data_IF_195898550269
#
_entry.id   IF_195898550269
#
_cell.length_a   1.000
_cell.length_b   1.000
_cell.length_c   1.000
_cell.angle_alpha   90.00
_cell.angle_beta   90.00
_cell.angle_gamma   90.00
#
_symmetry.space_group_name_H-M   'P 1'
#
loop_
_entity.id
_entity.type
_entity.pdbx_description
1 polymer ?
#
# COMPACT_ATOMS: atom_id res chain seq x y z
N UNK A 1 -9.52 18.23 23.31
CA UNK A 1 -10.90 17.66 22.93
C UNK A 1 -10.11 17.10 21.87
N UNK A 2 -10.42 15.63 21.64
CA UNK A 2 -10.40 14.86 20.14
C UNK A 2 -11.23 15.67 19.52
N UNK A 3 -10.90 15.33 18.15
CA UNK A 3 -12.01 15.91 16.92
C UNK A 3 -11.90 14.99 16.17
N UNK A 4 -13.26 14.98 15.59
CA UNK A 4 -13.99 13.87 14.79
C UNK A 4 -13.30 13.43 13.68
N UNK A 5 -12.62 14.37 12.85
CA UNK A 5 -11.35 14.04 12.03
C UNK A 5 -10.41 13.28 12.54
N UNK A 6 -10.21 13.41 13.60
CA UNK A 6 -8.64 12.72 14.31
C UNK A 6 -8.87 11.29 14.72
N UNK A 7 -10.32 11.00 14.84
CA UNK A 7 -10.98 9.80 15.60
C UNK A 7 -10.64 8.61 14.09
N UNK A 8 -11.40 9.50 13.07
CA UNK A 8 -11.69 8.57 12.07
C UNK A 8 -10.32 8.39 11.25
N UNK A 9 -9.59 9.63 10.86
CA UNK A 9 -8.39 8.89 10.56
C UNK A 9 -6.92 8.09 11.64
N UNK A 10 -7.42 8.53 12.71
CA UNK A 10 -6.94 7.01 13.35
C UNK A 10 -7.75 5.75 13.10
N UNK A 11 -8.95 5.42 13.55
CA UNK A 11 -9.45 4.45 12.51
C UNK A 11 -8.77 3.61 11.02
N UNK A 12 -8.98 4.53 10.16
CA UNK A 12 -8.56 4.14 9.05
C UNK A 12 -7.61 3.44 9.40
N UNK A 13 -5.93 4.22 9.39
CA UNK A 13 -4.78 4.08 9.93
C UNK A 13 -4.54 2.30 10.47
N UNK A 14 -5.68 2.17 11.85
CA UNK A 14 -5.64 0.98 12.35
C UNK A 14 -5.96 -0.02 11.33
N UNK A 15 -7.44 0.66 10.20
CA UNK A 15 -7.51 -1.04 9.66
C UNK A 15 -6.82 -1.18 8.84
N UNK A 16 -6.11 -0.38 8.09
CA UNK A 16 -4.87 -0.52 7.19
C UNK A 16 -3.50 -0.84 7.56
N UNK A 17 -3.17 -1.18 9.03
CA UNK A 17 -2.39 -1.29 9.62
C UNK A 17 -2.74 -2.97 10.33
N UNK A 18 -3.84 -3.17 10.49
CA UNK A 18 -4.14 -4.50 10.38
C UNK A 18 -4.30 -5.08 9.76
N UNK A 19 -5.11 -4.55 8.37
CA UNK A 19 -4.82 -5.76 6.78
C UNK A 19 -3.23 -6.05 7.23
N UNK A 20 -2.40 -4.91 6.93
CA UNK A 20 -0.97 -5.56 6.71
C UNK A 20 -0.18 -6.40 7.89
N UNK A 21 -0.74 -6.19 8.91
CA UNK A 21 0.13 -7.76 9.98
C UNK A 21 -0.76 -8.88 9.33
N UNK A 22 -2.03 -8.99 8.62
CA UNK A 22 -2.73 -10.16 8.39
C UNK A 22 -2.32 -10.48 6.76
N UNK A 23 -1.69 -9.85 6.22
CA UNK A 23 -1.40 -10.08 4.85
C UNK A 23 0.06 -10.03 4.44
N UNK A 24 0.74 -9.11 5.03
CA UNK A 24 1.80 -8.54 5.01
C UNK A 24 1.99 -7.52 3.93
N UNK A 25 0.75 -7.23 2.55
CA UNK A 25 0.97 -6.11 2.03
C UNK A 25 -0.82 -5.47 2.00
N UNK A 26 -0.75 -4.27 1.58
CA UNK A 26 -2.13 -3.86 1.01
C UNK A 26 -2.48 -2.54 1.98
N UNK A 27 -1.53 -1.94 2.82
CA UNK A 27 -2.07 -0.55 3.68
C UNK A 27 -2.11 0.29 3.01
N UNK A 28 -1.67 0.46 1.77
CA UNK A 28 -1.36 2.14 1.11
C UNK A 28 -2.80 1.32 0.46
N UNK A 29 -2.91 0.36 -0.50
CA UNK A 29 -4.05 0.26 -1.16
C UNK A 29 -5.88 0.59 -0.25
N UNK A 30 -5.32 0.45 1.07
CA UNK A 30 -7.06 1.01 1.66
C UNK A 30 -6.64 2.02 3.09
N UNK A 31 -5.21 2.48 3.01
CA UNK A 31 -5.09 3.90 4.14
C UNK A 31 -5.32 5.17 2.98
N UNK A 32 -4.63 5.23 1.66
CA UNK A 32 -5.20 5.97 0.69
C UNK A 32 -6.41 6.65 0.45
N UNK A 33 -7.07 5.52 -0.03
CA UNK A 33 -8.29 5.88 -0.75
C UNK A 33 -9.65 6.14 0.54
N UNK A 34 -9.09 5.71 1.66
CA UNK A 34 -10.17 5.98 3.07
C UNK A 34 -9.47 6.87 3.06
N UNK A 35 -8.41 7.69 3.35
CA UNK A 35 -7.68 9.02 3.69
C UNK A 35 -8.29 10.18 2.83
N UNK A 36 -8.15 9.63 1.52
CA UNK A 36 -8.58 10.71 0.50
C UNK A 36 -10.21 11.20 0.60
N UNK A 37 -11.24 10.57 0.84
CA UNK A 37 -12.52 10.88 1.34
C UNK A 37 -12.34 12.09 2.58
N UNK A 38 -11.39 11.84 3.54
CA UNK A 38 -11.43 13.01 4.88
C UNK A 38 -10.89 14.37 4.28
N UNK A 39 -9.39 13.97 3.37
CA UNK A 39 -8.64 14.86 3.13
C UNK A 39 -7.93 14.62 1.61
N UNK A 40 -7.40 15.67 1.46
CA UNK A 40 -6.88 15.50 0.00
C UNK A 40 -5.71 14.92 -0.08
N UNK A 41 -5.68 14.37 -1.36
CA UNK A 41 -4.98 12.99 -1.93
C UNK A 41 -3.29 13.09 -1.46
N UNK A 42 -2.63 14.36 -1.69
CA UNK A 42 -1.77 14.90 -1.79
C UNK A 42 -1.50 15.40 -0.16
N UNK A 43 -2.05 15.19 0.18
CA UNK A 43 -1.60 14.99 2.37
C UNK A 43 -2.10 12.92 2.22
N UNK A 44 -2.75 12.63 2.22
CA UNK A 44 -2.86 11.42 2.39
C UNK A 44 -2.09 9.96 1.99
N UNK A 45 -1.79 10.84 0.82
CA UNK A 45 -0.60 9.55 0.12
C UNK A 45 0.95 9.97 1.37
N UNK A 46 1.23 10.65 1.46
CA UNK A 46 2.44 10.81 2.37
C UNK A 46 1.93 10.44 3.73
N UNK A 47 1.06 10.59 4.35
CA UNK A 47 0.27 10.50 5.52
C UNK A 47 0.33 8.44 5.68
N UNK A 48 -0.31 8.11 4.49
CA UNK A 48 -0.01 6.28 4.42
C UNK A 48 1.65 6.08 4.45
N UNK A 49 2.28 6.68 3.42
CA UNK A 49 3.73 6.29 3.52
C UNK A 49 4.60 6.28 5.16
N UNK A 50 3.89 7.44 5.81
CA UNK A 50 4.72 7.87 6.74
C UNK A 50 4.91 6.72 7.94
N UNK A 51 3.20 6.54 7.88
CA UNK A 51 2.87 5.23 8.47
C UNK A 51 3.43 3.82 8.07
N UNK A 52 3.28 3.77 6.68
CA UNK A 52 4.08 2.08 6.56
C UNK A 52 5.58 2.33 6.68
N UNK A 53 6.40 3.15 6.38
CA UNK A 53 7.83 3.42 6.82
C UNK A 53 7.85 2.86 8.51
N UNK A 54 7.03 3.59 9.25
CA UNK A 54 7.43 3.36 10.23
C UNK A 54 6.88 2.13 10.96
N UNK A 55 5.78 1.35 10.37
CA UNK A 55 5.43 -0.40 10.04
C UNK A 55 6.08 -1.47 9.86
N UNK A 56 7.20 -0.78 8.44
CA UNK A 56 8.01 -1.34 7.86
C UNK A 56 9.13 -1.37 8.90
N UNK A 57 9.69 -0.39 9.61
CA UNK A 57 10.95 -0.34 10.53
C UNK A 57 11.02 -1.09 11.57
N UNK A 58 9.36 -1.23 12.06
CA UNK A 58 9.30 -1.61 13.49
C UNK A 58 9.16 -3.40 13.02
N UNK A 59 8.91 -3.72 11.58
CA UNK A 59 9.05 -5.20 11.53
C UNK A 59 9.97 -5.29 10.88
N UNK A 60 11.24 -4.35 10.59
CA UNK A 60 12.87 -4.55 10.01
C UNK A 60 13.49 -5.17 11.01
N UNK A 61 13.06 -4.46 12.75
CA UNK A 61 14.06 -4.59 13.78
C UNK A 61 13.61 -6.07 14.48
N UNK A 62 12.48 -6.11 14.46
CA UNK A 62 11.61 -7.47 14.61
C UNK A 62 12.46 -8.70 14.29
N UNK A 63 12.54 -8.50 12.39
CA UNK A 63 12.49 -9.85 12.07
C UNK A 63 14.04 -9.79 11.23
N UNK A 64 14.75 -8.61 11.58
CA UNK A 64 15.96 -8.30 10.68
C UNK A 64 16.96 -9.84 9.99
N UNK A 65 16.98 -10.73 10.85
CA UNK A 65 17.54 -12.08 10.87
C UNK A 65 17.02 -12.79 9.01
N UNK A 66 16.01 -12.54 9.08
CA UNK A 66 14.96 -13.56 8.08
C UNK A 66 14.89 -12.91 6.56
N UNK A 67 15.32 -11.88 6.49
CA UNK A 67 15.35 -10.70 5.36
C UNK A 67 16.07 -11.42 4.36
N UNK A 68 15.35 -11.82 3.25
CA UNK A 68 16.47 -12.20 1.58
C UNK A 68 16.36 -11.25 1.09
N UNK A 69 17.39 -10.06 1.56
CA UNK A 69 17.85 -9.27 0.25
C UNK A 69 18.06 -9.05 -0.74
N UNK A 70 18.46 -10.60 -1.06
CA UNK A 70 18.17 -10.82 -2.95
C UNK A 70 17.32 -10.42 -3.23
N UNK A 71 16.08 -10.95 -2.79
CA UNK A 71 14.95 -10.71 -3.64
C UNK A 71 14.40 -9.48 -3.19
N UNK A 72 14.51 -8.57 -2.08
CA UNK A 72 14.23 -7.46 -1.95
C UNK A 72 14.88 -6.54 -2.85
N UNK A 73 15.68 -6.33 -3.43
CA UNK A 73 16.61 -5.65 -4.57
C UNK A 73 15.53 -5.69 -5.56
N UNK A 74 15.20 -6.75 -6.17
CA UNK A 74 13.92 -5.84 -7.72
C UNK A 74 13.08 -5.19 -6.96
N UNK A 75 12.68 -5.16 -5.67
CA UNK A 75 11.37 -4.75 -5.16
C UNK A 75 11.36 -3.34 -5.45
N UNK A 76 12.97 -2.94 -4.69
CA UNK A 76 13.28 -1.37 -4.52
C UNK A 76 13.37 -0.76 -5.80
N UNK A 77 14.19 -1.35 -6.59
CA UNK A 77 14.48 -1.38 -7.60
C UNK A 77 13.03 -0.92 -8.58
N UNK A 78 12.08 -1.58 -8.73
CA UNK A 78 10.83 -1.51 -9.54
C UNK A 78 10.02 0.13 -8.56
N UNK A 79 10.64 0.01 -7.33
CA UNK A 79 10.24 1.18 -6.35
C UNK A 79 10.79 2.71 -6.81
N UNK A 80 11.84 2.41 -7.73
CA UNK A 80 12.64 3.47 -7.50
C UNK A 80 11.92 3.85 -8.82
N UNK A 81 11.78 3.52 -9.98
CA UNK A 81 10.88 3.94 -10.97
C UNK A 81 9.49 4.35 -10.84
N UNK A 82 9.12 3.54 -9.74
CA UNK A 82 7.83 4.01 -9.18
C UNK A 82 7.62 5.52 -8.75
N UNK A 83 8.33 5.83 -7.51
CA UNK A 83 8.23 6.94 -6.89
C UNK A 83 8.17 8.28 -7.40
N UNK A 84 9.03 8.70 -8.56
CA UNK A 84 8.83 9.92 -9.21
C UNK A 84 7.61 10.03 -10.34
N UNK A 85 7.41 8.57 -10.88
CA UNK A 85 6.56 8.94 -11.58
C UNK A 85 4.98 9.05 -10.96
N UNK A 86 4.77 8.86 -9.67
CA UNK A 86 3.35 8.69 -8.83
C UNK A 86 3.96 10.45 -8.15
N UNK A 87 5.08 10.66 -7.88
CA UNK A 87 5.06 12.43 -7.52
C UNK A 87 4.22 12.81 -8.14
N UNK A 88 5.22 12.89 -9.48
CA UNK A 88 4.60 13.51 -10.65
C UNK A 88 3.27 13.39 -10.83
N UNK A 89 2.50 12.25 -10.85
CA UNK A 89 1.35 12.40 -10.55
C UNK A 89 0.39 12.91 -9.89
N UNK A 90 0.80 12.98 -8.18
CA UNK A 90 0.01 13.41 -7.50
C UNK A 90 0.47 15.10 -7.14
N UNK A 91 2.13 15.72 -8.30
CA UNK A 91 2.27 16.90 -8.00
C UNK A 91 1.65 17.84 -9.20
N UNK A 92 1.53 17.29 -10.27
CA UNK A 92 1.01 17.98 -12.11
C UNK A 92 -0.06 17.79 -12.02
N UNK A 93 -1.20 16.75 -11.74
CA UNK A 93 -1.85 16.81 -12.30
C UNK A 93 -3.16 16.89 -11.04
N UNK A 94 -4.01 17.14 -11.82
CA UNK A 94 -5.46 18.07 -10.66
C UNK A 94 -6.17 16.86 -9.90
N UNK A 95 -6.17 17.18 -8.83
CA UNK A 95 -6.37 16.10 -7.78
C UNK A 95 -8.04 14.91 -8.15
N UNK A 96 -8.93 15.84 -9.01
CA UNK A 96 -10.05 15.06 -9.65
C UNK A 96 -9.76 13.85 -10.38
N UNK A 97 -8.55 14.13 -10.79
CA UNK A 97 -8.25 12.77 -11.59
C UNK A 97 -7.51 11.91 -11.13
N UNK A 98 -6.82 12.48 -10.08
CA UNK A 98 -5.97 11.53 -9.82
C UNK A 98 -6.89 10.73 -8.42
N UNK A 99 -7.76 11.22 -7.75
CA UNK A 99 -9.03 10.54 -7.24
C UNK A 99 -9.20 9.18 -8.32
N UNK A 100 -10.06 9.85 -9.46
CA UNK A 100 -10.63 9.49 -10.47
C UNK A 100 -9.70 7.86 -10.74
N UNK A 101 -8.20 8.20 -11.06
CA UNK A 101 -7.69 7.12 -11.32
C UNK A 101 -7.60 5.87 -10.14
N UNK A 102 -7.15 6.82 -9.16
CA UNK A 102 -7.46 5.68 -7.75
C UNK A 102 -8.60 4.69 -7.76
N UNK A 103 -9.92 5.19 -7.76
CA UNK A 103 -11.05 4.80 -7.67
C UNK A 103 -11.45 3.83 -9.49
N UNK A 104 -10.93 4.02 -9.91
CA UNK A 104 -10.64 2.69 -11.13
C UNK A 104 -10.22 1.56 -10.95
N UNK A 105 -8.61 2.08 -10.56
CA UNK A 105 -7.79 0.84 -10.30
C UNK A 105 -8.26 -0.10 -8.81
N UNK A 106 -9.07 0.55 -7.96
CA UNK A 106 -9.73 -0.13 -6.90
C UNK A 106 -10.90 -0.74 -7.61
N UNK A 107 -11.82 -0.39 -8.05
CA UNK A 107 -13.14 -0.90 -8.39
C UNK A 107 -12.14 -1.87 -9.56
N UNK A 108 -11.44 -1.93 -10.90
CA UNK A 108 -10.71 -2.99 -11.51
C UNK A 108 -9.90 -4.28 -10.28
N UNK A 109 -9.23 -3.82 -9.69
CA UNK A 109 -8.42 -4.81 -9.08
C UNK A 109 -9.69 -5.72 -7.88
N UNK A 110 -10.86 -5.13 -7.07
CA UNK A 110 -11.75 -5.80 -6.80
C UNK A 110 -12.55 -6.65 -7.64
N UNK A 111 -12.97 -6.43 -9.19
CA UNK A 111 -13.66 -7.22 -9.70
C UNK A 111 -12.77 -8.32 -10.02
N UNK A 112 -11.61 -7.70 -10.51
CA UNK A 112 -10.56 -8.86 -11.12
C UNK A 112 -10.52 -9.80 -9.60
N UNK A 113 -10.04 -9.88 -8.14
CA UNK A 113 -9.94 -10.48 -7.64
C UNK A 113 -11.40 -10.94 -7.05
N UNK A 114 -12.73 -10.71 -7.47
CA UNK A 114 -14.02 -11.45 -6.91
C UNK A 114 -14.19 -12.12 -8.68
N UNK A 115 -13.22 -12.19 -9.37
CA UNK A 115 -13.36 -13.01 -10.67
C UNK A 115 -12.69 -13.84 -10.46
N UNK A 116 -11.22 -13.39 -9.71
CA UNK A 116 -10.39 -14.62 -9.52
C UNK A 116 -10.44 -15.12 -8.37
N UNK A 117 -11.40 -16.41 -8.86
CA UNK A 117 -11.81 -17.45 -7.54
C UNK A 117 -10.79 -18.38 -7.39
N UNK A 118 -9.42 -18.36 -7.94
CA UNK A 118 -8.77 -19.47 -8.27
C UNK A 118 -7.69 -18.87 -7.73
N UNK A 119 -7.47 -19.50 -6.40
CA UNK A 119 -5.83 -19.79 -5.66
C UNK A 119 -5.05 -20.52 -6.98
N UNK A 120 -4.15 -19.23 -7.27
CA UNK A 120 -2.72 -19.52 -7.80
C UNK A 120 -1.94 -21.23 -6.58
N UNK A 121 -2.43 -22.09 -6.65
CA UNK A 121 -1.54 -22.79 -5.99
C UNK A 121 -0.47 -23.36 -6.76
N UNK A 122 0.96 -22.98 -6.37
CA UNK A 122 1.98 -22.83 -7.09
C UNK A 122 2.17 -24.40 -7.32
N UNK A 123 1.82 -25.12 -7.98
CA UNK A 123 2.16 -26.58 -7.66
C UNK A 123 3.18 -27.52 -7.54
N UNK A 124 4.33 -26.71 -7.65
CA UNK A 124 5.71 -27.31 -7.99
C UNK A 124 6.72 -26.08 -7.70
N UNK A 125 7.75 -26.37 -5.93
CA UNK A 125 8.96 -25.63 -5.77
C UNK A 125 9.67 -26.54 -6.58
N UNK A 126 10.11 -26.58 -8.04
CA UNK A 126 10.43 -27.31 -8.52
C UNK A 126 12.22 -26.32 -8.74
N UNK A 127 12.08 -25.12 -8.94
CA UNK A 127 13.14 -24.23 -9.91
C UNK A 127 13.56 -23.60 -8.45
N UNK A 128 13.62 -23.66 -7.45
CA UNK A 128 14.53 -22.46 -6.51
C UNK A 128 15.58 -23.11 -6.19
N UNK A 129 16.41 -24.28 -6.80
CA UNK A 129 17.45 -24.73 -6.80
C UNK A 129 18.63 -25.41 -7.69
N UNK A 130 18.38 -24.79 -8.47
CA UNK A 130 19.81 -25.32 -9.41
C UNK A 130 20.43 -23.83 -9.64
#
# INVERSE_FOLDING_TARGET
MLDLATVQIAGVIFLATLIRSALGFGEALVAVPLLSFLIPVEIAAPVAVLASITVAGIVMVQDWRKVHVQSAWWLVLSTFLGIPLGLVLLTQVAEPLVKAALAVVIVVFSIYSLVSRRRYELKDDRWAWL
#
